data_IF_861054944833
#
_entry.id   IF_861054944833
#
_cell.length_a   1.000
_cell.length_b   1.000
_cell.length_c   1.000
_cell.angle_alpha   90.00
_cell.angle_beta   90.00
_cell.angle_gamma   90.00
#
_symmetry.space_group_name_H-M   'P 1'
#
loop_
_entity.id
_entity.type
_entity.pdbx_description
1 polymer ?
#
# COMPACT_ATOMS: atom_id res chain seq x y z
N UNK A 1 -26.03 22.39 54.95
CA UNK A 1 -26.30 20.63 55.21
C UNK A 1 -27.06 20.54 53.56
N UNK A 2 -28.35 20.92 53.61
CA UNK A 2 -29.31 20.54 52.30
C UNK A 2 -28.39 21.30 51.10
N UNK A 3 -27.92 22.17 50.84
CA UNK A 3 -27.11 22.57 49.91
C UNK A 3 -26.00 21.88 49.38
N UNK A 4 -25.32 21.05 50.20
CA UNK A 4 -24.39 20.79 49.77
C UNK A 4 -24.81 19.15 48.82
N UNK A 5 -25.73 18.84 49.10
CA UNK A 5 -26.00 17.16 48.18
C UNK A 5 -26.28 17.76 46.63
N UNK A 6 -26.74 19.46 46.76
CA UNK A 6 -27.42 19.56 45.24
C UNK A 6 -25.94 19.68 44.56
N UNK A 7 -24.89 20.57 45.11
CA UNK A 7 -23.33 20.75 44.24
C UNK A 7 -23.29 19.39 43.82
N UNK A 8 -23.28 18.82 44.58
CA UNK A 8 -22.44 16.82 44.28
C UNK A 8 -23.38 16.14 42.77
N UNK A 9 -24.91 16.79 42.78
CA UNK A 9 -25.33 16.43 41.43
C UNK A 9 -24.96 17.14 40.23
N UNK A 10 -24.83 18.59 40.47
CA UNK A 10 -24.47 19.17 39.31
C UNK A 10 -22.46 18.79 38.94
N UNK A 11 -22.23 18.05 39.96
CA UNK A 11 -21.13 17.78 38.95
C UNK A 11 -21.13 16.28 38.55
N UNK A 12 -22.56 15.37 38.65
CA UNK A 12 -22.55 13.97 37.74
C UNK A 12 -23.05 14.75 36.44
N UNK A 13 -23.95 15.32 36.16
CA UNK A 13 -24.63 15.96 35.30
C UNK A 13 -23.07 16.48 33.97
N UNK A 14 -22.52 17.38 34.61
CA UNK A 14 -21.62 18.11 33.90
C UNK A 14 -20.66 16.86 33.08
N UNK A 15 -19.98 15.43 34.04
CA UNK A 15 -19.44 14.26 33.48
C UNK A 15 -19.96 13.87 32.52
N UNK A 16 -21.59 13.22 32.61
CA UNK A 16 -22.62 12.79 31.42
C UNK A 16 -22.09 13.74 30.36
N UNK A 17 -22.63 14.88 30.46
CA UNK A 17 -22.42 15.99 28.77
C UNK A 17 -21.43 15.63 27.87
N UNK A 18 -20.12 15.72 28.83
CA UNK A 18 -18.79 15.36 28.15
C UNK A 18 -18.52 14.56 27.38
N UNK A 19 -19.30 13.75 27.77
CA UNK A 19 -19.06 11.83 27.26
C UNK A 19 -19.32 11.72 26.07
N UNK A 20 -21.07 12.85 25.41
CA UNK A 20 -21.53 12.92 24.83
C UNK A 20 -21.04 13.27 23.60
N UNK A 21 -19.96 13.74 23.46
CA UNK A 21 -18.82 15.23 22.79
C UNK A 21 -18.09 14.23 21.91
N UNK A 22 -17.65 13.06 22.83
CA UNK A 22 -16.20 12.66 22.20
C UNK A 22 -16.50 11.65 21.12
N UNK A 23 -17.47 11.06 20.35
CA UNK A 23 -17.82 10.27 19.52
C UNK A 23 -17.68 11.17 18.39
N UNK A 24 -18.25 12.63 18.04
CA UNK A 24 -18.03 13.40 16.90
C UNK A 24 -16.93 13.95 16.07
N UNK A 25 -15.76 13.47 17.07
CA UNK A 25 -14.58 14.04 16.83
C UNK A 25 -13.34 13.33 15.86
N UNK A 26 -14.29 11.63 15.65
CA UNK A 26 -13.93 10.80 15.09
C UNK A 26 -14.20 10.52 13.70
N UNK A 27 -15.05 11.43 13.10
CA UNK A 27 -15.68 11.78 11.85
C UNK A 27 -15.17 12.53 10.95
N UNK A 28 -13.86 13.03 11.57
CA UNK A 28 -12.89 14.23 10.64
C UNK A 28 -12.08 13.07 10.45
N UNK A 29 -11.82 11.83 10.16
CA UNK A 29 -10.63 11.37 9.41
C UNK A 29 -11.10 11.50 8.14
N UNK A 30 -9.66 11.35 7.53
CA UNK A 30 -9.69 11.16 5.54
C UNK A 30 -10.34 9.82 5.26
N UNK A 31 -11.72 9.90 4.32
CA UNK A 31 -11.60 8.89 3.80
C UNK A 31 -10.64 8.43 2.85
N UNK A 32 -9.81 7.03 2.88
CA UNK A 32 -8.45 6.96 2.29
C UNK A 32 -9.15 5.42 1.41
N UNK A 33 -8.63 5.70 0.25
CA UNK A 33 -9.15 4.45 -0.71
C UNK A 33 -8.02 3.61 -0.98
N UNK A 34 -7.99 2.59 -1.23
CA UNK A 34 -6.82 1.41 -1.11
C UNK A 34 -7.43 0.72 -2.46
N UNK A 35 -6.07 0.27 -2.81
CA UNK A 35 -6.15 -0.19 -4.40
C UNK A 35 -4.92 -1.37 -4.24
N UNK A 36 -5.22 -2.56 -5.04
CA UNK A 36 -4.53 -3.46 -4.87
C UNK A 36 -3.56 -3.87 -5.81
N UNK A 37 -2.02 -3.69 -5.60
CA UNK A 37 -0.88 -3.68 -6.62
C UNK A 37 -0.51 -5.32 -6.48
N UNK A 38 -0.74 -5.91 -8.04
CA UNK A 38 -0.11 -7.25 -7.80
C UNK A 38 1.28 -7.09 -8.91
N UNK A 39 2.19 -7.56 -8.24
CA UNK A 39 3.70 -7.31 -9.02
C UNK A 39 4.28 -8.67 -8.97
N UNK A 40 4.11 -9.10 -10.29
CA UNK A 40 4.57 -10.97 -10.60
C UNK A 40 5.84 -11.10 -11.09
N UNK A 41 6.82 -11.59 -11.02
CA UNK A 41 7.63 -11.83 -11.73
C UNK A 41 7.54 -12.96 -13.00
N UNK A 42 7.64 -12.89 -14.17
CA UNK A 42 7.05 -13.71 -14.88
C UNK A 42 7.89 -14.84 -15.62
N UNK A 43 7.43 -16.12 -16.19
CA UNK A 43 6.27 -16.11 -16.56
C UNK A 43 5.33 -16.72 -15.01
N UNK A 44 5.74 -17.58 -13.94
CA UNK A 44 4.82 -17.94 -13.62
C UNK A 44 4.88 -17.70 -11.88
N UNK A 45 5.09 -16.39 -11.73
CA UNK A 45 5.65 -15.73 -9.91
C UNK A 45 6.28 -16.36 -9.50
N UNK A 46 5.76 -16.72 -8.28
CA UNK A 46 6.61 -17.74 -7.08
C UNK A 46 7.65 -18.54 -7.46
N UNK A 47 6.79 -19.66 -8.09
CA UNK A 47 7.72 -21.02 -8.69
C UNK A 47 8.04 -20.71 -10.42
N UNK A 48 9.82 -21.05 -10.61
CA UNK A 48 9.58 -20.66 -11.89
C UNK A 48 9.69 -19.88 -12.76
N UNK A 49 9.96 -18.36 -11.96
CA UNK A 49 10.11 -17.10 -12.62
C UNK A 49 11.46 -17.30 -13.03
N UNK A 50 11.49 -16.35 -13.81
CA UNK A 50 12.56 -16.24 -14.78
C UNK A 50 13.25 -15.04 -14.51
N UNK A 51 12.81 -14.36 -13.29
CA UNK A 51 13.84 -13.16 -12.63
C UNK A 51 12.91 -12.96 -11.29
N UNK A 52 13.60 -11.77 -10.84
CA UNK A 52 12.95 -10.88 -9.76
C UNK A 52 11.79 -9.62 -10.03
N UNK A 53 10.73 -9.48 -9.09
CA UNK A 53 10.66 -7.92 -8.89
C UNK A 53 11.09 -7.67 -7.76
N UNK A 54 11.05 -5.90 -7.89
CA UNK A 54 11.77 -5.34 -6.46
C UNK A 54 10.27 -4.09 -6.42
N UNK A 55 9.84 -3.37 -5.47
CA UNK A 55 9.12 -2.21 -5.21
C UNK A 55 9.83 -1.25 -4.27
N UNK A 56 9.56 -0.08 -4.77
CA UNK A 56 10.15 0.71 -3.65
C UNK A 56 9.22 1.94 -3.57
N UNK A 57 8.85 2.67 -2.68
CA UNK A 57 7.27 3.63 -2.09
C UNK A 57 8.23 5.06 -2.29
N UNK A 58 8.07 6.02 -2.84
CA UNK A 58 9.07 7.19 -2.85
C UNK A 58 8.51 7.81 -1.62
N UNK A 59 7.48 7.83 -0.71
CA UNK A 59 7.10 8.36 0.59
C UNK A 59 6.96 6.93 1.67
N UNK A 60 7.49 7.19 2.54
CA UNK A 60 6.93 6.16 3.16
C UNK A 60 5.28 5.92 3.58
N UNK A 61 4.59 4.97 4.10
CA UNK A 61 3.20 5.09 4.33
C UNK A 61 3.22 4.14 5.15
N UNK A 62 2.08 4.69 6.37
CA UNK A 62 1.66 4.04 7.45
C UNK A 62 1.01 3.24 7.27
N UNK A 63 0.12 2.76 6.18
CA UNK A 63 -0.33 1.64 5.29
C UNK A 63 0.72 0.31 5.14
N UNK A 64 1.91 0.60 4.77
CA UNK A 64 2.70 -0.62 4.26
C UNK A 64 4.02 -0.51 5.07
N UNK A 65 4.08 -1.65 5.77
CA UNK A 65 5.22 -1.77 6.71
C UNK A 65 6.57 -1.10 6.26
N UNK A 66 6.88 -1.20 5.27
CA UNK A 66 8.29 -1.60 4.38
C UNK A 66 8.47 -0.43 3.08
N UNK A 67 8.95 -0.08 2.86
CA UNK A 67 9.01 1.14 2.16
C UNK A 67 9.84 0.59 1.04
N UNK A 68 10.48 -0.48 0.96
CA UNK A 68 11.26 -1.32 0.14
C UNK A 68 11.14 -2.69 0.14
N UNK A 69 10.86 -2.98 -1.04
CA UNK A 69 10.53 -5.01 -1.34
C UNK A 69 11.56 -5.34 -2.02
N UNK A 70 12.54 -6.16 -2.16
CA UNK A 70 13.70 -6.21 -3.09
C UNK A 70 13.63 -8.12 -3.55
N UNK A 71 13.77 -7.83 -4.92
CA UNK A 71 14.18 -9.70 -5.03
C UNK A 71 13.50 -10.55 -4.67
N UNK A 72 11.46 -10.12 -5.36
CA UNK A 72 10.64 -11.22 -5.30
C UNK A 72 10.28 -11.49 -6.15
N UNK A 73 9.69 -12.63 -6.11
CA UNK A 73 8.74 -13.57 -7.06
C UNK A 73 8.00 -12.90 -7.35
N UNK A 74 7.06 -12.05 -6.63
CA UNK A 74 5.61 -11.59 -6.10
C UNK A 74 5.73 -10.81 -5.33
N UNK A 75 4.78 -9.71 -5.78
CA UNK A 75 4.34 -8.78 -4.73
C UNK A 75 2.98 -8.13 -4.43
N UNK A 76 2.41 -8.23 -3.70
CA UNK A 76 0.85 -8.32 -3.74
C UNK A 76 0.53 -7.18 -2.44
N UNK A 77 0.86 -6.18 -2.24
CA UNK A 77 -0.12 -4.86 -1.21
C UNK A 77 -0.98 -4.61 -1.89
N UNK A 78 -1.76 -3.84 -0.83
CA UNK A 78 -2.91 -3.06 -0.99
C UNK A 78 -2.26 -1.82 0.01
N UNK A 79 -2.46 -0.74 -0.97
CA UNK A 79 -2.13 0.68 -0.79
C UNK A 79 -2.42 1.57 -0.87
N UNK A 80 -2.70 2.94 -0.40
CA UNK A 80 -3.41 3.72 -0.43
C UNK A 80 -3.45 4.39 -1.52
N UNK A 81 -4.56 4.85 -2.16
CA UNK A 81 -4.63 6.06 -3.46
C UNK A 81 -3.68 7.20 -3.52
N UNK A 82 -3.39 7.54 -4.71
CA UNK A 82 -2.39 8.16 -4.71
C UNK A 82 -0.76 8.37 -4.32
N UNK A 83 -0.53 6.88 -3.79
CA UNK A 83 0.69 6.75 -3.22
C UNK A 83 1.62 6.44 -4.55
N UNK A 84 3.22 6.91 -4.63
CA UNK A 84 4.04 7.18 -5.70
C UNK A 84 4.67 5.65 -5.73
N UNK A 85 4.98 5.43 -6.49
CA UNK A 85 5.63 4.15 -6.71
C UNK A 85 6.37 3.85 -7.80
N UNK A 86 7.61 2.87 -7.51
CA UNK A 86 8.70 2.52 -8.20
C UNK A 86 8.44 1.37 -8.37
N UNK A 87 8.60 0.56 -9.38
CA UNK A 87 8.68 -0.60 -9.57
C UNK A 87 10.05 -1.39 -10.58
N UNK A 88 10.81 -2.26 -10.26
CA UNK A 88 11.77 -2.75 -10.97
C UNK A 88 11.90 -4.34 -11.45
N UNK A 89 12.24 -4.86 -12.22
CA UNK A 89 12.48 -6.11 -12.71
C UNK A 89 13.94 -6.58 -13.18
N UNK A 90 14.73 -7.51 -12.32
CA UNK A 90 16.10 -8.17 -12.54
C UNK A 90 16.02 -9.06 -12.93
N UNK A 91 16.42 -9.80 -14.53
CA UNK A 91 15.95 -11.40 -14.77
C UNK A 91 17.41 -11.80 -14.31
N UNK A 92 17.04 -13.58 -14.01
CA UNK A 92 18.12 -14.60 -13.88
C UNK A 92 19.24 -14.31 -15.61
N UNK A 93 20.12 -15.07 -14.49
CA UNK A 93 21.04 -15.58 -15.78
C UNK A 93 20.18 -16.31 -17.22
N UNK A 94 20.96 -15.63 -18.26
CA UNK A 94 20.00 -15.64 -19.61
C UNK A 94 19.34 -15.66 -20.26
N UNK A 95 18.32 -14.76 -19.12
CA UNK A 95 17.59 -13.83 -19.16
C UNK A 95 17.44 -12.57 -19.45
N UNK A 96 16.77 -11.84 -19.54
CA UNK A 96 16.48 -10.47 -20.13
C UNK A 96 14.95 -9.95 -19.81
N UNK A 97 15.08 -8.57 -19.15
CA UNK A 97 13.49 -8.01 -19.15
C UNK A 97 13.13 -7.23 -20.90
N UNK A 98 11.97 -7.68 -21.43
CA UNK A 98 11.38 -7.32 -22.40
C UNK A 98 10.75 -6.10 -21.92
N UNK A 99 9.38 -6.11 -21.13
CA UNK A 99 8.21 -5.60 -20.73
C UNK A 99 7.78 -5.85 -19.37
N UNK A 100 6.74 -5.10 -19.20
CA UNK A 100 5.89 -5.36 -18.21
C UNK A 100 4.71 -5.88 -19.40
N UNK A 101 3.38 -6.46 -18.38
CA UNK A 101 2.38 -7.17 -18.84
C UNK A 101 1.48 -6.04 -19.83
N UNK A 102 1.78 -4.59 -19.24
CA UNK A 102 0.62 -3.98 -19.30
C UNK A 102 0.98 -2.83 -20.54
N UNK A 103 2.35 -2.65 -21.13
CA UNK A 103 2.65 -2.59 -22.09
C UNK A 103 4.18 -1.37 -21.66
N UNK A 104 4.23 -1.09 -20.04
CA UNK A 104 5.31 -0.51 -20.23
C UNK A 104 6.47 -0.78 -20.66
N UNK A 105 7.06 -0.17 -20.72
CA UNK A 105 9.12 -0.47 -21.06
C UNK A 105 9.76 -0.31 -20.44
N UNK A 106 9.70 0.93 -19.78
CA UNK A 106 10.97 1.37 -18.39
C UNK A 106 11.25 0.21 -17.53
N UNK A 107 12.29 0.32 -17.24
CA UNK A 107 12.81 -0.21 -15.93
C UNK A 107 13.73 -0.26 -15.20
N UNK A 108 13.83 0.60 -14.06
CA UNK A 108 12.53 0.93 -13.47
C UNK A 108 11.55 1.45 -14.39
N UNK A 109 9.99 1.63 -13.70
CA UNK A 109 9.11 2.47 -13.69
C UNK A 109 8.37 2.97 -12.92
N UNK A 110 7.76 4.42 -12.87
CA UNK A 110 7.51 5.19 -11.64
C UNK A 110 6.24 5.54 -12.06
N UNK A 111 4.85 5.34 -11.48
CA UNK A 111 3.95 5.81 -11.15
C UNK A 111 3.19 5.93 -9.83
N UNK A 112 1.61 6.53 -10.13
CA UNK A 112 1.14 7.01 -8.90
C UNK A 112 -0.33 6.04 -9.15
N UNK A 113 -0.42 5.38 -8.28
CA UNK A 113 -1.75 4.40 -7.94
C UNK A 113 -3.31 4.67 -7.78
N UNK A 114 -3.93 4.49 -8.68
CA UNK A 114 -5.04 5.41 -8.73
C UNK A 114 -6.32 4.16 -9.02
N UNK A 115 -6.06 3.18 -8.95
CA UNK A 115 -6.49 2.25 -9.76
C UNK A 115 -6.06 0.92 -9.18
N UNK A 116 -6.80 -0.69 -9.45
CA UNK A 116 -5.81 -1.75 -8.86
C UNK A 116 -5.04 -1.95 -10.14
N UNK A 117 -3.72 -2.67 -10.08
CA UNK A 117 -2.93 -3.05 -11.24
C UNK A 117 -2.72 -4.34 -10.82
N UNK A 118 -2.54 -4.81 -11.84
CA UNK A 118 -1.64 -6.10 -12.19
C UNK A 118 -0.46 -6.25 -13.17
N UNK A 119 0.50 -6.35 -12.84
CA UNK A 119 1.48 -6.26 -14.02
C UNK A 119 2.56 -7.05 -13.48
N UNK A 120 2.93 -7.70 -14.77
CA UNK A 120 3.97 -8.92 -14.79
C UNK A 120 5.02 -8.38 -15.87
N UNK A 121 6.44 -8.80 -14.55
CA UNK A 121 7.86 -8.51 -15.71
C UNK A 121 7.94 -10.04 -16.69
N UNK A 122 7.83 -9.32 -17.96
CA UNK A 122 8.30 -10.07 -18.66
C UNK A 122 9.72 -10.56 -19.22
N UNK A 123 9.86 -11.94 -19.27
CA UNK A 123 11.60 -11.95 -19.19
C UNK A 123 11.75 -12.73 -20.81
N UNK A 124 12.67 -12.84 -21.55
CA UNK A 124 12.77 -13.59 -21.98
C UNK A 124 14.43 -14.62 -22.22
N UNK A 125 14.32 -14.94 -22.86
CA UNK A 125 15.82 -15.76 -23.23
C UNK A 125 17.20 -15.25 -24.07
N UNK A 126 18.28 -14.79 -23.61
CA UNK A 126 19.25 -14.16 -24.21
C UNK A 126 19.79 -15.01 -25.47
N UNK A 127 19.22 -16.12 -25.37
CA UNK A 127 19.28 -16.60 -27.03
C UNK A 127 17.94 -16.87 -28.05
N UNK A 128 17.10 -16.18 -27.71
CA UNK A 128 16.14 -16.26 -28.61
C UNK A 128 16.41 -14.51 -29.46
#
# INVERSE_FOLDING_TARGET
>A
MKKILLLSILVIFGCSKVDLQAPEKIDSQPDVTFYQLNLIAGPNGYAGSNGWVSLHLTKPSEYFKYQRVQDRAGISPLLPSGIEITISASPKEEYYFENWSNGWTGNPVTFTLNSDIDVTAVFKTSND
#
